data_IF_037813664193
#
_entry.id   IF_037813664193
#
_cell.length_a   1.000
_cell.length_b   1.000
_cell.length_c   1.000
_cell.angle_alpha   90.00
_cell.angle_beta   90.00
_cell.angle_gamma   90.00
#
_symmetry.space_group_name_H-M   'P 1'
#
loop_
_entity.id
_entity.type
_entity.pdbx_description
1 polymer ?
#
# COMPACT_ATOMS: atom_id res chain seq x y z
N UNK A 1 21.76 2.05 -32.25
CA UNK A 1 22.28 1.06 -31.75
C UNK A 1 23.53 1.14 -30.36
N UNK A 2 22.36 1.16 -28.94
CA UNK A 2 23.01 0.81 -28.10
C UNK A 2 22.39 0.63 -26.86
N UNK A 3 20.93 -0.45 -26.89
CA UNK A 3 20.69 -0.69 -25.76
C UNK A 3 21.01 -1.93 -24.70
N UNK A 4 21.76 -2.90 -25.81
CA UNK A 4 22.27 -4.48 -25.27
C UNK A 4 23.00 -4.03 -24.20
N UNK A 5 24.06 -3.22 -24.20
CA UNK A 5 24.73 -3.31 -23.39
C UNK A 5 25.01 -3.19 -21.63
N UNK A 6 23.88 -2.07 -21.62
CA UNK A 6 23.33 -1.40 -20.46
C UNK A 6 22.19 -2.64 -19.97
N UNK A 7 21.39 -3.28 -20.07
CA UNK A 7 20.94 -4.20 -20.16
C UNK A 7 21.95 -5.36 -19.38
N UNK A 8 22.31 -6.08 -20.28
CA UNK A 8 23.19 -6.88 -20.15
C UNK A 8 24.13 -6.75 -18.43
N UNK A 9 24.91 -5.21 -18.65
CA UNK A 9 25.61 -4.58 -17.09
C UNK A 9 24.83 -4.65 -16.16
N UNK A 10 23.45 -4.19 -16.03
CA UNK A 10 22.09 -3.79 -15.02
C UNK A 10 21.81 -5.69 -14.62
N UNK A 11 22.00 -6.53 -15.65
CA UNK A 11 21.34 -7.85 -15.35
C UNK A 11 22.83 -8.50 -14.46
N UNK A 12 24.00 -8.57 -14.51
CA UNK A 12 24.93 -9.02 -14.15
C UNK A 12 25.29 -8.35 -13.24
N UNK A 13 24.80 -7.11 -12.67
CA UNK A 13 25.01 -6.05 -11.32
C UNK A 13 23.79 -7.18 -10.31
N UNK A 14 22.61 -7.01 -11.20
CA UNK A 14 21.94 -8.03 -10.02
C UNK A 14 22.61 -9.51 -9.80
N UNK A 15 22.53 -9.84 -10.82
CA UNK A 15 23.19 -11.15 -10.59
C UNK A 15 25.00 -11.31 -9.53
N UNK A 16 25.89 -10.14 -9.42
CA UNK A 16 26.33 -9.83 -8.26
C UNK A 16 26.00 -9.60 -6.78
N UNK A 17 24.80 -8.71 -6.93
CA UNK A 17 24.20 -8.58 -5.75
C UNK A 17 23.16 -9.46 -5.05
N UNK A 18 23.19 -10.40 -5.78
CA UNK A 18 22.01 -11.29 -6.03
C UNK A 18 21.82 -12.38 -4.92
N UNK A 19 22.49 -13.17 -4.28
CA UNK A 19 22.02 -13.81 -3.15
C UNK A 19 22.31 -12.96 -1.82
N UNK A 20 23.03 -12.54 -1.27
CA UNK A 20 22.73 -12.31 -0.07
C UNK A 20 22.53 -10.76 0.59
N UNK A 21 22.06 -10.17 -0.58
CA UNK A 21 21.69 -9.13 -0.63
C UNK A 21 20.02 -8.98 -0.30
N UNK A 22 19.68 -9.89 -1.91
CA UNK A 22 18.50 -10.13 -1.54
C UNK A 22 17.42 -11.23 -0.85
N UNK A 23 18.14 -11.86 -0.19
CA UNK A 23 17.88 -12.77 1.08
C UNK A 23 17.96 -12.19 2.09
N UNK A 24 18.89 -11.33 2.69
CA UNK A 24 18.68 -10.41 3.97
C UNK A 24 17.56 -9.29 3.50
N UNK A 25 17.06 -8.66 2.61
CA UNK A 25 15.80 -8.19 2.13
C UNK A 25 14.48 -9.07 2.63
N UNK A 26 14.52 -10.00 2.09
CA UNK A 26 13.67 -11.19 2.14
C UNK A 26 13.12 -11.45 3.39
N UNK A 27 14.45 -11.78 3.95
CA UNK A 27 14.29 -11.91 5.73
C UNK A 27 13.65 -11.41 6.65
N UNK A 28 14.80 -10.45 6.23
CA UNK A 28 14.40 -8.81 6.97
C UNK A 28 12.34 -7.84 6.83
N UNK A 29 11.92 -8.67 5.88
CA UNK A 29 10.89 -7.96 5.39
C UNK A 29 10.02 -9.39 5.68
N UNK A 30 10.20 -10.38 5.81
CA UNK A 30 9.68 -11.42 6.70
C UNK A 30 9.02 -11.26 8.27
N UNK A 31 10.50 -11.34 8.59
CA UNK A 31 10.12 -10.68 10.09
C UNK A 31 9.39 -9.50 10.45
N UNK A 32 9.53 -8.54 9.88
CA UNK A 32 8.82 -7.31 9.90
C UNK A 32 7.33 -7.64 9.55
N UNK A 33 6.92 -8.05 8.52
CA UNK A 33 5.50 -8.76 8.05
C UNK A 33 4.85 -9.22 8.84
N UNK A 34 5.81 -10.99 9.61
CA UNK A 34 5.19 -11.42 10.04
C UNK A 34 5.02 -10.48 11.85
N UNK A 35 5.68 -10.24 12.18
CA UNK A 35 5.43 -9.45 13.39
C UNK A 35 4.36 -8.69 13.12
N UNK A 36 4.15 -7.95 12.02
CA UNK A 36 3.62 -7.04 12.02
C UNK A 36 1.52 -7.79 12.02
N UNK A 37 2.01 -8.90 11.39
CA UNK A 37 0.51 -10.10 11.17
C UNK A 37 -0.02 -11.17 11.69
N UNK A 38 1.08 -11.08 12.57
CA UNK A 38 1.08 -12.35 13.72
C UNK A 38 1.59 -11.75 15.17
N UNK A 39 1.26 -10.64 15.79
CA UNK A 39 2.29 -10.21 17.03
C UNK A 39 2.38 -11.01 18.13
N UNK A 40 1.59 -12.36 18.48
CA UNK A 40 1.54 -12.84 19.28
C UNK A 40 0.82 -14.25 19.12
N UNK A 41 1.37 -15.71 20.03
CA UNK A 41 0.71 -16.80 19.53
C UNK A 41 -1.07 -17.04 19.44
N UNK A 42 -1.59 -15.77 19.95
CA UNK A 42 -2.96 -15.92 19.69
C UNK A 42 -3.80 -16.26 18.13
N UNK A 43 -2.82 -15.18 17.20
CA UNK A 43 -3.28 -15.17 15.75
C UNK A 43 -2.83 -17.04 15.07
N UNK A 44 -3.16 -17.50 14.41
CA UNK A 44 -3.04 -18.63 13.50
C UNK A 44 -2.35 -17.87 12.99
N UNK A 45 -0.69 -18.89 12.94
CA UNK A 45 0.02 -18.40 11.60
C UNK A 45 0.15 -18.91 10.79
N UNK A 46 0.08 -18.17 9.45
CA UNK A 46 0.49 -18.73 7.93
C UNK A 46 1.74 -19.52 7.67
N UNK A 47 1.93 -20.44 7.77
CA UNK A 47 3.83 -21.29 7.46
C UNK A 47 3.93 -21.04 5.97
N UNK A 48 5.35 -20.08 6.39
CA UNK A 48 6.39 -20.33 4.98
C UNK A 48 7.79 -20.25 4.96
N UNK A 49 7.69 -21.94 4.84
CA UNK A 49 8.87 -22.74 5.09
C UNK A 49 10.25 -22.27 4.16
N UNK A 50 9.65 -22.48 3.21
CA UNK A 50 11.03 -21.78 1.93
C UNK A 50 10.35 -20.86 1.25
N UNK A 51 11.24 -20.29 0.63
CA UNK A 51 10.70 -18.43 -0.27
C UNK A 51 11.90 -18.76 -1.68
N UNK A 52 11.83 -19.05 -2.60
CA UNK A 52 13.06 -19.40 -3.46
C UNK A 52 12.35 -17.73 -4.57
N UNK A 53 13.56 -17.09 -4.56
CA UNK A 53 13.94 -16.04 -5.77
C UNK A 53 14.03 -16.41 -6.89
N UNK A 54 13.04 -16.44 -7.86
CA UNK A 54 13.72 -16.18 -9.46
C UNK A 54 13.37 -14.82 -10.13
N UNK A 55 14.56 -14.92 -10.89
CA UNK A 55 14.03 -13.50 -12.07
C UNK A 55 13.19 -14.29 -13.05
N UNK A 56 12.31 -14.05 -13.71
CA UNK A 56 11.97 -14.56 -15.15
C UNK A 56 12.22 -14.13 -16.20
N UNK A 57 12.32 -14.69 -17.12
CA UNK A 57 12.78 -14.28 -18.63
C UNK A 57 11.42 -13.47 -19.25
N UNK A 58 10.17 -13.48 -18.69
CA UNK A 58 8.94 -13.13 -19.70
C UNK A 58 8.71 -11.83 -18.51
N UNK A 59 8.17 -10.83 -19.05
CA UNK A 59 7.57 -9.96 -18.24
C UNK A 59 6.30 -10.61 -18.06
N UNK A 60 6.10 -9.77 -16.76
CA UNK A 60 5.19 -9.91 -15.86
C UNK A 60 3.85 -9.44 -15.49
N UNK A 61 2.99 -8.95 -15.44
CA UNK A 61 1.69 -8.25 -15.26
C UNK A 61 1.93 -7.65 -13.81
N UNK A 62 2.37 -7.61 -13.01
CA UNK A 62 2.98 -6.99 -11.85
C UNK A 62 4.53 -7.17 -11.75
N UNK A 63 5.40 -6.73 -10.99
CA UNK A 63 6.73 -6.37 -10.77
C UNK A 63 7.35 -7.71 -10.14
N UNK A 64 6.28 -8.15 -8.96
CA UNK A 64 6.38 -9.03 -8.08
C UNK A 64 5.23 -10.48 -8.72
N UNK A 65 5.51 -11.27 -8.95
CA UNK A 65 4.23 -12.53 -8.87
C UNK A 65 4.90 -13.35 -7.65
N UNK A 66 3.57 -14.02 -7.17
CA UNK A 66 3.76 -14.81 -5.97
C UNK A 66 3.20 -16.31 -6.25
N UNK A 67 4.00 -17.18 -6.50
CA UNK A 67 3.46 -18.67 -6.72
C UNK A 67 3.29 -19.87 -5.74
N UNK A 68 2.80 -20.63 -5.01
CA UNK A 68 3.19 -21.57 -4.05
C UNK A 68 3.25 -22.86 -5.25
N UNK A 69 4.63 -23.52 -4.81
CA UNK A 69 4.12 -24.60 -5.57
C UNK A 69 3.75 -25.65 -4.79
N UNK A 70 3.63 -26.09 -3.22
CA UNK A 70 2.91 -26.79 -2.15
C UNK A 70 2.75 -25.90 -1.09
N UNK A 71 2.15 -26.61 -0.27
CA UNK A 71 1.86 -25.76 1.35
C UNK A 71 2.93 -25.62 1.76
N UNK A 72 3.09 -24.30 2.00
CA UNK A 72 3.59 -23.15 3.06
C UNK A 72 5.73 -23.09 2.50
N UNK A 73 5.51 -23.66 1.07
CA UNK A 73 6.65 -23.49 -0.24
C UNK A 73 6.81 -22.61 -1.31
N UNK A 74 7.08 -21.10 -1.35
CA UNK A 74 6.59 -19.74 -1.78
C UNK A 74 8.21 -19.88 -3.03
N UNK A 75 7.20 -19.55 -4.19
CA UNK A 75 8.21 -18.76 -5.91
C UNK A 75 7.97 -17.53 -5.65
N UNK A 76 9.32 -16.45 -5.13
CA UNK A 76 8.90 -14.59 -5.72
C UNK A 76 9.22 -14.75 -6.79
N UNK A 77 8.34 -14.53 -8.35
CA UNK A 77 8.84 -14.39 -9.68
C UNK A 77 8.97 -12.49 -9.39
N UNK A 78 10.46 -12.52 -9.96
CA UNK A 78 10.57 -10.83 -10.43
C UNK A 78 10.45 -10.45 -11.95
N UNK A 79 9.86 -9.76 -11.91
CA UNK A 79 9.31 -9.20 -13.84
C UNK A 79 11.08 -8.53 -13.99
N UNK A 80 11.30 -8.60 -15.30
CA UNK A 80 12.54 -8.09 -16.12
C UNK A 80 12.45 -6.70 -16.12
N UNK A 81 11.27 -6.00 -16.50
CA UNK A 81 10.82 -4.55 -16.40
C UNK A 81 11.54 -3.74 -15.42
N UNK A 82 11.66 -4.43 -14.16
CA UNK A 82 11.97 -3.68 -12.88
C UNK A 82 13.58 -3.18 -13.12
N UNK A 83 14.11 -3.58 -14.09
CA UNK A 83 15.31 -3.28 -14.47
C UNK A 83 15.75 -2.50 -15.23
N UNK A 84 14.48 -1.98 -15.68
CA UNK A 84 14.47 -0.67 -16.55
C UNK A 84 13.38 0.54 -16.23
N UNK A 85 13.68 0.56 -15.16
CA UNK A 85 13.40 1.44 -13.84
C UNK A 85 14.51 2.55 -13.60
N UNK A 86 14.21 3.92 -13.67
CA UNK A 86 15.69 4.98 -13.59
C UNK A 86 16.19 4.49 -11.94
N UNK A 87 15.24 4.28 -10.95
CA UNK A 87 15.50 3.53 -9.90
C UNK A 87 15.97 2.11 -9.81
N UNK A 88 16.06 1.31 -10.31
CA UNK A 88 15.95 -0.34 -10.25
C UNK A 88 16.02 -0.86 -8.84
N UNK A 89 17.20 -0.42 -8.09
CA UNK A 89 17.64 -0.94 -6.86
C UNK A 89 16.26 -0.67 -5.80
N UNK A 90 15.81 0.52 -6.05
CA UNK A 90 14.35 0.75 -5.00
C UNK A 90 13.61 -0.20 -5.46
N UNK A 91 13.05 -0.21 -6.83
CA UNK A 91 12.22 -0.97 -7.47
C UNK A 91 11.84 -2.24 -7.27
N UNK A 92 13.40 -3.31 -6.87
CA UNK A 92 13.77 -4.22 -6.68
C UNK A 92 12.93 -4.56 -4.71
N UNK A 93 13.71 -3.46 -4.31
CA UNK A 93 13.53 -3.10 -2.66
C UNK A 93 11.83 -3.14 -2.61
N UNK A 94 11.22 -2.88 -3.44
CA UNK A 94 9.84 -2.61 -3.24
C UNK A 94 8.93 -3.71 -3.63
N UNK A 95 9.38 -4.50 -4.55
CA UNK A 95 8.96 -5.71 -5.44
C UNK A 95 9.31 -6.96 -4.01
N UNK A 96 10.47 -7.21 -3.70
CA UNK A 96 10.67 -8.09 -2.86
C UNK A 96 9.64 -7.56 -1.37
N UNK A 97 9.39 -6.56 -1.19
CA UNK A 97 8.72 -6.15 0.13
C UNK A 97 7.06 -6.36 -0.40
N UNK A 98 6.63 -6.23 -1.25
CA UNK A 98 5.50 -6.48 -2.30
C UNK A 98 5.04 -8.62 -2.05
N UNK A 99 6.19 -9.12 -2.24
CA UNK A 99 6.32 -10.33 -2.44
C UNK A 99 5.96 -10.90 -1.45
N UNK A 100 6.97 -10.37 -0.23
CA UNK A 100 6.89 -10.83 1.20
C UNK A 100 5.88 -10.84 2.03
N UNK A 101 5.10 -9.38 1.51
CA UNK A 101 3.71 -8.87 1.76
C UNK A 101 2.55 -9.99 1.72
N UNK A 102 2.51 -10.64 -0.03
CA UNK A 102 1.95 -11.22 -0.50
C UNK A 102 2.12 -12.79 0.05
N UNK A 103 2.92 -13.23 0.56
CA UNK A 103 3.48 -14.53 1.33
C UNK A 103 2.85 -14.98 2.58
N UNK A 104 3.09 -13.77 3.29
CA UNK A 104 2.68 -14.08 4.60
C UNK A 104 1.17 -13.69 4.86
N UNK A 105 -0.15 -13.10 4.23
CA UNK A 105 -0.93 -12.59 3.91
C UNK A 105 -1.92 -13.73 3.27
N UNK A 106 -3.31 -14.31 4.35
CA UNK A 106 -4.07 -15.05 3.54
C UNK A 106 -4.79 -14.38 2.85
N UNK A 107 -5.06 -15.01 1.53
CA UNK A 107 -5.84 -15.34 0.40
C UNK A 107 -6.95 -15.59 0.27
N UNK A 108 -7.66 -15.76 1.12
CA UNK A 108 -8.67 -16.93 1.08
C UNK A 108 -9.12 -18.16 0.13
N UNK A 109 -7.62 -18.70 0.06
CA UNK A 109 -7.66 -19.84 -1.23
C UNK A 109 -7.84 -19.11 -2.64
N UNK A 110 -7.24 -18.37 -2.69
CA UNK A 110 -7.75 -17.23 -4.06
C UNK A 110 -8.91 -16.80 -4.42
N UNK A 111 -9.58 -16.45 -3.26
CA UNK A 111 -11.25 -16.51 -3.70
C UNK A 111 -11.67 -15.16 -3.05
N UNK A 112 -10.60 -14.26 -2.48
CA UNK A 112 -10.31 -12.67 -1.39
C UNK A 112 -10.35 -11.91 -3.10
N UNK A 113 -11.18 -10.87 -2.54
CA UNK A 113 -11.19 -9.15 -3.61
C UNK A 113 -9.45 -8.85 -4.33
N UNK A 114 -8.54 -9.22 -5.73
CA UNK A 114 -7.69 -9.30 -5.95
C UNK A 114 -7.14 -7.38 -5.50
N UNK A 115 -8.38 -6.48 -5.77
CA UNK A 115 -7.92 -4.92 -5.07
C UNK A 115 -7.82 -5.30 -4.23
N UNK A 116 -8.46 -5.56 -2.71
CA UNK A 116 -8.70 -5.62 -1.76
C UNK A 116 -6.91 -6.07 -1.04
N UNK A 117 -6.68 -7.43 -1.86
CA UNK A 117 -5.35 -8.03 -1.55
C UNK A 117 -3.77 -7.42 -1.73
N UNK A 118 -4.33 -6.33 -2.82
CA UNK A 118 -3.22 -5.55 -3.77
C UNK A 118 -2.88 -4.30 -2.66
N UNK A 119 -4.50 -4.07 -1.99
CA UNK A 119 -4.84 -2.72 -1.47
C UNK A 119 -4.09 -3.20 -0.50
N UNK A 120 -4.21 -4.05 0.77
CA UNK A 120 -3.38 -4.73 1.88
C UNK A 120 -1.67 -4.57 1.78
N UNK A 121 -1.42 -4.86 0.84
CA UNK A 121 0.19 -5.30 0.35
C UNK A 121 0.53 -3.77 0.08
N UNK A 122 -0.33 -2.54 -0.72
CA UNK A 122 0.03 -1.53 -1.10
C UNK A 122 0.17 -0.91 0.37
N UNK A 123 -0.76 -1.21 1.39
CA UNK A 123 -0.86 -0.11 2.77
C UNK A 123 0.67 -1.13 3.53
N UNK A 124 0.98 -2.38 3.30
CA UNK A 124 2.02 -3.08 4.07
C UNK A 124 3.49 -2.25 3.91
N UNK A 125 3.43 -2.43 2.16
CA UNK A 125 4.53 -1.75 2.09
C UNK A 125 5.11 -0.38 2.03
N UNK A 126 4.22 0.35 1.94
CA UNK A 126 3.90 2.05 2.30
C UNK A 126 3.69 2.45 3.62
N UNK A 127 3.75 1.87 4.32
CA UNK A 127 3.33 2.68 5.62
C UNK A 127 4.54 2.10 6.40
N UNK A 128 5.14 3.26 6.79
CA UNK A 128 6.30 3.54 7.38
C UNK A 128 5.83 3.41 9.06
N UNK A 129 5.30 2.98 9.22
CA UNK A 129 5.43 2.17 10.79
C UNK A 129 5.13 0.36 10.50
N UNK A 130 5.45 -0.02 9.47
CA UNK A 130 5.63 -1.48 9.14
C UNK A 130 7.12 -1.45 8.59
N UNK A 131 7.50 -0.85 7.66
CA UNK A 131 8.82 -0.78 7.12
C UNK A 131 9.62 0.63 6.82
N UNK A 132 9.14 1.48 7.69
CA UNK A 132 9.63 2.99 8.23
C UNK A 132 9.86 3.76 6.54
N UNK A 133 9.40 3.31 5.71
CA UNK A 133 9.52 3.75 4.54
C UNK A 133 8.68 4.94 3.89
N UNK A 134 9.36 6.09 3.90
CA UNK A 134 8.04 7.16 3.55
C UNK A 134 7.68 7.54 2.57
N UNK A 135 6.58 6.86 2.19
CA UNK A 135 6.14 7.00 1.14
C UNK A 135 5.46 8.58 0.49
N UNK A 136 6.15 9.41 -0.45
CA UNK A 136 5.84 10.63 -0.90
C UNK A 136 4.08 10.19 -1.38
N UNK A 137 3.00 10.52 -0.37
CA UNK A 137 1.85 10.76 -0.52
C UNK A 137 1.45 11.35 -2.23
N UNK A 138 1.36 10.68 -3.23
CA UNK A 138 0.59 11.15 -4.19
C UNK A 138 -0.93 12.02 -3.52
N UNK A 139 -0.46 13.00 -4.15
CA UNK A 139 -2.42 13.48 -3.75
C UNK A 139 -3.17 12.49 -4.74
N UNK A 140 -4.26 11.17 -4.08
CA UNK A 140 -4.70 10.21 -4.93
C UNK A 140 -5.88 11.07 -5.53
N UNK A 141 -6.60 11.22 -6.03
CA UNK A 141 -7.65 12.00 -6.48
C UNK A 141 -8.87 11.04 -5.94
N UNK A 142 -10.06 10.85 -4.87
CA UNK A 142 -11.22 10.49 -4.30
C UNK A 142 -12.04 10.10 -5.34
N UNK A 143 -11.71 8.89 -5.73
CA UNK A 143 -12.93 8.22 -7.09
C UNK A 143 -13.43 7.17 -6.69
N UNK A 144 -13.33 7.06 -5.01
CA UNK A 144 -13.74 6.01 -4.10
C UNK A 144 -15.08 6.64 -3.84
N UNK A 145 -16.47 5.46 -4.48
CA UNK A 145 -17.52 5.27 -4.24
C UNK A 145 -18.01 5.34 -2.71
N UNK A 146 -18.83 5.77 -1.89
CA UNK A 146 -18.96 6.39 -0.69
C UNK A 146 -19.42 5.00 0.15
N UNK A 147 -19.64 4.46 -0.54
CA UNK A 147 -20.06 2.94 0.32
C UNK A 147 -19.11 1.55 -0.13
N UNK A 148 -18.11 1.58 -1.47
CA UNK A 148 -17.12 0.53 -1.63
C UNK A 148 -16.08 0.89 -1.93
N UNK A 149 -15.50 1.81 -1.41
CA UNK A 149 -14.02 2.03 -1.11
C UNK A 149 -12.67 1.24 -1.23
N UNK A 150 -13.38 -0.18 -0.57
CA UNK A 150 -12.26 -1.42 -0.10
C UNK A 150 -12.30 -2.44 -1.67
N UNK A 151 -12.84 -1.89 -2.56
CA UNK A 151 -13.35 -2.71 -4.13
C UNK A 151 -12.58 -1.63 -5.43
N UNK A 152 -12.23 -0.63 -5.09
CA UNK A 152 -11.68 0.57 -6.00
C UNK A 152 -10.50 -0.41 -6.81
N UNK A 153 -10.12 0.23 -7.94
CA UNK A 153 -9.62 -0.78 -9.04
C UNK A 153 -8.17 0.06 -8.84
N UNK A 154 -8.09 1.24 -8.16
CA UNK A 154 -6.50 1.76 -7.68
C UNK A 154 -6.24 1.30 -6.42
N UNK A 155 -5.23 0.44 -6.31
CA UNK A 155 -4.84 -0.12 -4.87
C UNK A 155 -4.34 0.98 -4.12
N UNK A 156 -3.67 2.11 -4.49
CA UNK A 156 -3.37 3.07 -3.33
C UNK A 156 -4.91 3.59 -2.59
N UNK A 157 -5.58 3.70 -3.67
CA UNK A 157 -7.01 4.24 -2.56
C UNK A 157 -7.71 3.38 -1.83
N UNK A 158 -7.10 2.13 -1.65
CA UNK A 158 -7.89 1.03 -0.99
C UNK A 158 -7.02 1.19 0.26
N UNK A 159 -5.62 1.50 -0.01
CA UNK A 159 -4.43 1.11 0.95
C UNK A 159 -4.37 2.56 1.92
N UNK A 160 -5.02 3.66 1.11
CA UNK A 160 -5.51 4.88 2.06
C UNK A 160 -6.80 4.63 3.00
N UNK A 161 -7.92 4.17 2.43
CA UNK A 161 -8.98 3.38 3.36
C UNK A 161 -8.23 2.30 4.49
N UNK A 162 -7.91 1.10 4.39
CA UNK A 162 -7.19 0.73 5.14
C UNK A 162 -6.29 0.98 6.12
N UNK A 163 -5.56 2.76 5.81
CA UNK A 163 -4.77 3.12 7.05
C UNK A 163 -5.79 3.78 7.68
N UNK A 164 -6.85 4.60 7.54
CA UNK A 164 -8.03 5.10 7.99
C UNK A 164 -8.56 3.63 8.84
N UNK A 165 -8.71 2.65 8.32
CA UNK A 165 -9.41 1.57 9.54
C UNK A 165 -8.54 1.56 10.60
N UNK A 166 -7.29 1.50 9.94
CA UNK A 166 -6.01 1.34 11.56
C UNK A 166 -6.05 1.81 12.78
N UNK A 167 -6.14 3.32 11.79
CA UNK A 167 -6.11 4.29 12.88
C UNK A 167 -7.44 4.06 13.36
N UNK A 168 -8.96 4.15 12.55
CA UNK A 168 -10.22 3.93 13.88
C UNK A 168 -10.51 2.80 14.37
N UNK A 169 -9.95 1.61 14.29
CA UNK A 169 -9.65 0.21 15.25
C UNK A 169 -8.22 -0.50 14.95
N UNK A 170 -6.98 0.06 15.94
CA UNK A 170 -6.27 -0.96 15.93
C UNK A 170 -5.94 -2.24 16.02
N UNK A 171 -5.04 -2.65 15.23
CA UNK A 171 -5.14 -3.98 14.67
C UNK A 171 -6.05 -4.78 13.64
N UNK A 172 -6.90 -3.66 12.59
CA UNK A 172 -7.72 -3.57 11.74
C UNK A 172 -7.26 -5.05 11.24
N UNK A 173 -5.97 -4.81 10.40
CA UNK A 173 -5.19 -5.41 9.39
C UNK A 173 -4.90 -6.83 9.54
N UNK A 174 -4.60 -6.69 11.10
CA UNK A 174 -4.22 -8.48 11.78
C UNK A 174 -5.55 -9.10 12.03
N UNK A 175 -6.67 -8.42 12.38
CA UNK A 175 -8.10 -9.40 12.19
C UNK A 175 -8.45 -9.28 10.76
N UNK A 176 -8.47 -8.70 9.66
CA UNK A 176 -8.60 -8.94 8.45
C UNK A 176 -7.83 -10.12 7.93
N UNK A 177 -6.49 -10.26 7.86
CA UNK A 177 -5.55 -11.22 8.19
C UNK A 177 -6.30 -12.84 8.23
N UNK A 178 -6.80 -12.54 9.46
CA UNK A 178 -7.36 -13.66 10.24
C UNK A 178 -8.59 -14.30 9.57
N UNK A 179 -9.55 -13.10 9.47
CA UNK A 179 -10.62 -13.47 8.99
C UNK A 179 -10.24 -14.36 7.62
N UNK A 180 -9.18 -14.12 6.72
CA UNK A 180 -9.45 -14.10 5.51
C UNK A 180 -8.54 -16.03 5.07
N UNK A 181 -8.53 -16.58 6.55
CA UNK A 181 -7.54 -17.49 6.77
C UNK A 181 -8.36 -18.43 5.93
N UNK A 182 -9.60 -19.05 6.40
CA UNK A 182 -10.85 -20.38 5.95
C UNK A 182 -11.33 -20.07 4.51
N UNK A 183 -11.38 -18.53 3.98
CA UNK A 183 -11.94 -18.39 2.64
C UNK A 183 -12.53 -16.68 2.71
N UNK A 184 -13.12 -15.99 1.58
CA UNK A 184 -13.72 -15.00 1.60
C UNK A 184 -14.63 -15.06 2.14
N UNK A 185 -15.66 -14.08 2.56
CA UNK A 185 -16.94 -13.78 2.89
C UNK A 185 -16.76 -12.22 3.53
N UNK A 186 -17.61 -11.34 2.66
CA UNK A 186 -17.69 -9.99 2.67
C UNK A 186 -17.77 -9.34 3.89
N UNK A 187 -18.69 -10.01 4.94
CA UNK A 187 -18.78 -9.36 6.23
C UNK A 187 -17.57 -9.85 7.10
N UNK A 188 -16.28 -10.13 6.64
CA UNK A 188 -15.11 -10.30 6.75
C UNK A 188 -14.52 -9.05 7.22
N UNK A 189 -14.92 -8.16 6.65
CA UNK A 189 -14.27 -6.99 6.77
C UNK A 189 -14.99 -5.94 7.71
N UNK A 190 -16.46 -6.43 7.92
CA UNK A 190 -17.20 -5.48 9.25
C UNK A 190 -17.12 -6.66 10.61
N UNK A 191 -16.83 -7.45 10.57
CA UNK A 191 -15.68 -8.40 11.33
C UNK A 191 -14.76 -7.66 12.13
N UNK A 192 -13.69 -7.64 11.41
CA UNK A 192 -12.17 -6.88 11.46
C UNK A 192 -12.43 -6.14 11.84
N UNK A 193 -13.81 -4.89 11.52
CA UNK A 193 -13.61 -3.17 11.67
C UNK A 193 -14.67 -2.72 13.14
N UNK A 194 -15.52 -3.96 13.07
CA UNK A 194 -16.06 -4.23 14.82
C UNK A 194 -17.61 -2.98 14.16
N UNK A 195 -17.79 -2.88 12.96
CA UNK A 195 -19.01 -2.02 12.67
C UNK A 195 -19.46 -2.03 10.90
N UNK A 196 -19.97 -2.00 10.56
CA UNK A 196 -20.35 -2.27 8.68
C UNK A 196 -19.42 -1.59 7.96
N UNK A 197 -18.34 -1.72 7.36
CA UNK A 197 -17.24 -1.11 6.30
C UNK A 197 -18.04 -0.20 5.30
N UNK A 198 -19.16 -0.01 5.05
CA UNK A 198 -19.60 0.67 4.63
C UNK A 198 -19.55 2.32 5.24
N UNK A 199 -20.12 2.49 6.90
CA UNK A 199 -20.08 3.32 7.65
C UNK A 199 -18.49 3.89 7.59
N UNK A 200 -17.29 3.04 7.47
CA UNK A 200 -15.54 3.73 7.25
C UNK A 200 -15.67 4.63 6.04
N UNK A 201 -16.28 3.67 4.75
CA UNK A 201 -15.89 4.26 3.49
C UNK A 201 -16.73 5.83 3.86
N UNK A 202 -17.60 5.86 4.28
CA UNK A 202 -18.85 7.06 3.90
C UNK A 202 -17.80 8.47 4.67
N UNK A 203 -17.13 8.00 5.93
CA UNK A 203 -16.63 8.19 6.94
C UNK A 203 -15.36 8.84 6.38
N UNK A 204 -14.36 7.98 5.35
CA UNK A 204 -13.39 8.33 5.33
C UNK A 204 -13.56 9.32 4.15
N UNK A 205 -14.41 8.93 2.74
CA UNK A 205 -14.67 9.87 2.18
C UNK A 205 -15.56 11.40 2.88
N UNK A 206 -15.94 11.58 3.24
CA UNK A 206 -16.33 12.85 4.06
C UNK A 206 -15.57 13.53 4.63
N UNK A 207 -14.38 13.02 5.32
CA UNK A 207 -12.89 13.65 5.71
C UNK A 207 -12.12 13.84 4.66
N UNK A 208 -11.90 13.14 3.85
CA UNK A 208 -11.48 13.98 2.68
C UNK A 208 -11.73 15.36 1.92
N UNK A 209 -13.06 15.15 1.85
CA UNK A 209 -13.59 16.26 1.26
C UNK A 209 -14.20 17.18 1.66
N UNK A 210 -14.10 16.99 3.66
CA UNK A 210 -14.19 18.75 4.10
C UNK A 210 -13.13 19.05 4.71
N UNK A 211 -12.03 18.15 4.84
CA UNK A 211 -10.57 18.90 4.57
C UNK A 211 -10.28 19.48 3.50
N UNK A 212 -11.06 19.30 2.49
CA UNK A 212 -10.61 20.01 1.08
C UNK A 212 -11.46 21.27 0.92
N UNK A 213 -12.28 21.65 1.99
CA UNK A 213 -13.49 23.13 1.98
C UNK A 213 -12.99 23.59 3.38
N UNK A 214 -11.67 23.30 4.25
CA UNK A 214 -11.04 23.91 5.10
C UNK A 214 -10.11 25.00 4.81
N UNK A 215 -9.10 24.49 3.92
CA UNK A 215 -8.15 25.74 3.08
C UNK A 215 -9.07 26.58 2.43
N UNK A 216 -10.28 25.93 1.62
CA UNK A 216 -10.80 27.13 1.04
C UNK A 216 -11.50 28.17 1.91
N UNK A 217 -11.80 27.96 2.71
CA UNK A 217 -12.67 28.89 3.78
C UNK A 217 -11.54 29.41 4.92
N UNK A 218 -10.45 28.86 4.68
CA UNK A 218 -9.45 29.71 5.41
C UNK A 218 -8.73 30.50 4.70
N UNK A 219 -8.65 30.10 3.30
CA UNK A 219 -7.67 31.21 2.17
C UNK A 219 -8.93 32.18 2.01
N UNK A 220 -10.00 32.03 1.90
CA UNK A 220 -11.24 33.07 1.63
C UNK A 220 -11.46 34.41 2.67
N UNK A 221 -11.33 33.70 3.75
CA UNK A 221 -11.32 34.32 5.23
C UNK A 221 -10.07 35.56 5.12
N UNK A 222 -8.90 34.55 4.67
CA UNK A 222 -7.36 35.56 4.57
C UNK A 222 -7.82 36.76 3.90
N UNK A 223 -8.24 36.23 2.26
CA UNK A 223 -8.35 37.46 1.77
C UNK A 223 -9.70 38.65 2.05
N UNK A 224 -10.35 37.95 2.54
CA UNK A 224 -11.56 39.01 2.75
C UNK A 224 -11.55 39.87 4.04
N UNK A 225 -10.48 39.41 5.14
CA UNK A 225 -9.49 40.45 5.82
C UNK A 225 -8.54 41.16 5.52
N UNK A 226 -7.36 40.94 4.22
CA UNK A 226 -7.60 42.00 3.80
C UNK A 226 -7.80 42.70 2.90
N UNK A 227 -9.32 42.34 2.26
CA UNK A 227 -9.96 43.48 1.43
C UNK A 227 -10.55 44.51 2.30
N UNK A 228 -11.39 44.11 3.48
CA UNK A 228 -11.73 44.90 4.14
C UNK A 228 -10.57 45.29 4.90
N UNK A 229 -9.60 45.50 5.33
CA UNK A 229 -8.26 46.61 5.66
C UNK A 229 -8.45 47.09 4.85
N UNK A 230 -8.06 47.20 3.15
CA UNK A 230 -8.00 47.75 2.01
C UNK A 230 -8.89 48.67 2.08
N UNK A 231 -10.70 48.63 2.36
CA UNK A 231 -11.80 49.41 1.91
C UNK A 231 -11.65 50.33 2.76
N UNK A 232 -10.72 49.87 4.22
CA UNK A 232 -11.23 51.12 5.06
C UNK A 232 -9.94 52.31 4.95
N UNK A 233 -8.92 51.84 4.41
CA UNK A 233 -7.34 52.64 4.34
C UNK A 233 -7.61 53.36 2.95
N UNK A 234 -9.05 52.96 1.91
CA UNK A 234 -9.60 53.79 0.51
C UNK A 234 -10.16 54.92 1.45
N UNK A 235 -11.44 54.42 1.81
CA UNK A 235 -12.47 55.27 2.37
C UNK A 235 -11.94 56.53 3.22
N UNK A 236 -10.78 55.71 4.15
CA UNK A 236 -10.07 57.22 4.72
C UNK A 236 -9.49 58.06 3.74
N UNK A 237 -8.90 57.71 2.79
CA UNK A 237 -7.92 58.72 2.03
C UNK A 237 -8.65 59.58 0.70
N UNK A 238 -9.96 59.71 1.57
CA UNK A 238 -11.15 60.45 0.27
C UNK A 238 -11.89 61.14 1.01
N UNK A 239 -11.85 62.12 2.30
CA UNK A 239 -11.98 62.98 3.43
C UNK A 239 -10.76 63.59 4.03
N UNK A 240 -9.65 64.00 3.30
CA UNK A 240 -8.64 65.06 3.58
C UNK A 240 -8.68 65.89 2.25
#
# INVERSE_FOLDING_TARGET
MKPTQTLFRRSVSLFYMSNDEAMRIVIKASEIVENFLYPNDMYNKKKANSVTLNLTSRNLTAPVVVDSSKDDEFVLHLSPSIMEEQNFRHAILLALHQGVARIWLWDSKGNALHNLINGIVEYITSNSSVFGTKSNPNKVEPSASTTTCWKHDDTKVVAEFLNYGEHSRPGFIRRLNQAMRDGWLEGKLDIALGMPVQNLCTRHYYSKYNFSTHWIISSSIGILQQFFIWIRLVIQHDHM
#
